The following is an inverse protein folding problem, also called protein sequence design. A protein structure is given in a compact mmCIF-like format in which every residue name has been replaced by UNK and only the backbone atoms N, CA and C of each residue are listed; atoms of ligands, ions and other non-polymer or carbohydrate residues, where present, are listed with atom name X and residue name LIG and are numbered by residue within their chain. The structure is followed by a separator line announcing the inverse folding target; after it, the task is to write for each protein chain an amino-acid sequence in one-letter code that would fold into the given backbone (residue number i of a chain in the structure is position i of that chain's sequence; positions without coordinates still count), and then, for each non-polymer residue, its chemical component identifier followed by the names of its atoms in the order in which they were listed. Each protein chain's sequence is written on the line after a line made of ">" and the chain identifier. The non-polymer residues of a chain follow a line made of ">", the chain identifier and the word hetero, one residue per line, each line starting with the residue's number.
data_IF_689287092898
#
_entry.id   IF_689287092898
#
_cell.length_a   1.000
_cell.length_b   1.000
_cell.length_c   1.000
_cell.angle_alpha   90.00
_cell.angle_beta   90.00
_cell.angle_gamma   90.00
#
_symmetry.space_group_name_H-M   'P 1'
#
loop_
_entity.id
_entity.type
_entity.pdbx_description
1 polymer ?
#
# COMPACT_ATOMS: atom_id res chain seq x y z
N UNK A 1 -41.98 -31.53 -32.12
CA UNK A 1 -40.66 -30.84 -31.38
C UNK A 1 -39.97 -29.61 -32.03
N UNK A 2 -40.53 -28.45 -30.90
CA UNK A 2 -40.57 -27.27 -31.29
C UNK A 2 -39.04 -26.64 -31.49
N UNK A 3 -37.79 -26.58 -32.03
CA UNK A 3 -36.55 -26.23 -32.05
C UNK A 3 -36.37 -24.74 -32.05
N UNK A 4 -36.66 -24.21 -30.54
CA UNK A 4 -36.69 -22.54 -30.25
C UNK A 4 -35.49 -22.17 -30.16
N UNK A 5 -34.66 -22.37 -30.93
CA UNK A 5 -33.39 -21.50 -31.15
C UNK A 5 -33.26 -19.94 -31.10
N UNK A 6 -33.97 -18.99 -30.49
CA UNK A 6 -33.81 -17.72 -30.25
C UNK A 6 -32.22 -17.55 -29.42
N UNK A 7 -31.32 -16.93 -30.80
CA UNK A 7 -30.23 -16.35 -30.67
C UNK A 7 -29.92 -14.87 -29.99
N UNK A 8 -30.17 -14.64 -28.86
CA UNK A 8 -30.21 -13.37 -28.64
C UNK A 8 -29.35 -12.84 -28.81
N UNK A 9 -29.54 -12.20 -30.19
CA UNK A 9 -28.51 -10.95 -30.72
C UNK A 9 -27.89 -9.90 -29.72
N UNK A 10 -26.37 -10.43 -28.94
CA UNK A 10 -26.01 -9.61 -27.99
C UNK A 10 -25.63 -8.17 -28.96
N UNK A 11 -25.96 -6.88 -28.32
CA UNK A 11 -25.60 -5.87 -28.87
C UNK A 11 -23.60 -6.08 -29.34
N UNK A 12 -23.32 -5.11 -30.14
CA UNK A 12 -21.77 -5.10 -29.98
C UNK A 12 -21.49 -3.97 -29.22
N UNK A 13 -20.24 -4.26 -28.11
CA UNK A 13 -19.87 -3.39 -27.09
C UNK A 13 -19.38 -1.90 -27.88
N UNK A 14 -18.98 -2.15 -29.17
CA UNK A 14 -18.63 -0.36 -30.10
C UNK A 14 -19.44 -0.57 -31.25
N UNK A 15 -20.36 -0.59 -31.69
CA UNK A 15 -21.30 -0.56 -32.81
C UNK A 15 -20.36 0.07 -33.91
N UNK A 16 -19.27 1.01 -34.00
CA UNK A 16 -18.49 1.63 -34.73
C UNK A 16 -17.20 0.97 -34.85
N UNK A 17 -16.41 0.11 -34.36
CA UNK A 17 -15.67 -0.22 -34.18
C UNK A 17 -16.05 -1.98 -34.96
N UNK A 18 -16.67 -2.30 -34.25
CA UNK A 18 -17.22 -3.96 -35.05
C UNK A 18 -18.04 -4.22 -35.76
N UNK A 19 -17.99 -4.99 -36.80
CA UNK A 19 -19.23 -5.46 -37.86
C UNK A 19 -19.52 -6.96 -37.50
N UNK A 20 -20.56 -7.11 -37.34
CA UNK A 20 -21.02 -8.19 -37.72
C UNK A 20 -21.15 -8.79 -39.36
N UNK A 21 -20.65 -10.34 -38.93
CA UNK A 21 -20.35 -11.05 -40.32
C UNK A 21 -21.55 -11.58 -40.92
N UNK A 22 -22.76 -11.58 -40.08
CA UNK A 22 -23.94 -11.62 -40.09
C UNK A 22 -24.97 -10.86 -39.49
N UNK A 23 -26.23 -10.49 -40.03
CA UNK A 23 -27.54 -9.39 -39.95
C UNK A 23 -28.62 -10.04 -39.11
N UNK A 24 -28.23 -11.31 -39.34
CA UNK A 24 -29.35 -11.95 -38.94
C UNK A 24 -30.73 -12.28 -40.42
N UNK A 25 -30.60 -11.43 -41.24
CA UNK A 25 -32.06 -11.26 -42.29
C UNK A 25 -30.70 -12.08 -43.66
N UNK A 26 -29.62 -11.97 -43.42
CA UNK A 26 -28.73 -12.54 -45.16
C UNK A 26 -27.28 -13.55 -44.11
N UNK A 27 -26.88 -13.94 -45.03
CA UNK A 27 -25.73 -14.84 -45.05
C UNK A 27 -24.33 -14.01 -44.88
N UNK A 28 -24.07 -13.01 -45.44
CA UNK A 28 -23.65 -11.85 -44.99
C UNK A 28 -23.54 -10.40 -44.73
N UNK A 29 -22.82 -9.78 -44.12
CA UNK A 29 -22.91 -8.51 -44.37
C UNK A 29 -23.03 -7.42 -45.83
N UNK A 30 -23.77 -6.58 -45.28
CA UNK A 30 -24.20 -5.51 -46.03
C UNK A 30 -22.46 -5.08 -46.65
N UNK A 31 -22.10 -4.81 -48.22
CA UNK A 31 -20.86 -4.07 -48.76
C UNK A 31 -20.93 -2.35 -48.13
N UNK A 32 -22.16 -2.31 -47.68
CA UNK A 32 -21.74 -0.52 -46.99
C UNK A 32 -21.41 -0.49 -45.68
N UNK A 33 -21.98 -1.06 -45.01
CA UNK A 33 -21.41 -1.46 -43.27
C UNK A 33 -20.12 -2.52 -43.76
N UNK A 34 -19.29 -2.75 -43.97
CA UNK A 34 -18.45 -3.00 -44.05
C UNK A 34 -17.50 -1.58 -44.66
N UNK A 35 -17.52 -1.37 -45.37
CA UNK A 35 -16.85 -0.24 -46.43
C UNK A 35 -16.98 1.27 -45.01
N UNK A 36 -18.26 1.53 -44.42
CA UNK A 36 -18.17 2.43 -43.33
C UNK A 36 -16.82 1.93 -42.47
N UNK A 37 -16.92 0.70 -42.00
CA UNK A 37 -16.23 0.19 -41.18
C UNK A 37 -14.27 0.56 -41.44
N UNK A 38 -13.82 -0.05 -42.84
CA UNK A 38 -12.82 0.29 -43.37
C UNK A 38 -12.50 1.96 -43.27
N UNK A 39 -13.33 2.22 -43.49
CA UNK A 39 -13.36 3.49 -43.83
C UNK A 39 -13.17 4.61 -42.14
N UNK A 40 -13.42 3.81 -41.20
CA UNK A 40 -13.01 4.29 -39.81
C UNK A 40 -11.98 3.64 -39.33
N UNK A 41 -11.89 2.39 -39.71
CA UNK A 41 -10.28 1.80 -39.27
C UNK A 41 -8.72 2.15 -39.47
N UNK A 42 -9.03 2.30 -40.72
CA UNK A 42 -8.03 2.93 -41.82
C UNK A 42 -6.78 4.31 -41.26
N UNK A 43 -8.16 5.30 -40.46
CA UNK A 43 -7.58 6.35 -39.52
C UNK A 43 -6.82 5.74 -38.06
N UNK A 44 -7.49 5.17 -38.00
CA UNK A 44 -6.73 4.75 -36.73
C UNK A 44 -4.79 4.64 -36.21
N UNK A 45 -4.38 3.59 -37.70
CA UNK A 45 -2.97 3.32 -37.66
C UNK A 45 -2.39 4.61 -38.03
N UNK A 46 -2.69 5.65 -38.84
CA UNK A 46 -2.32 6.42 -39.68
C UNK A 46 -2.49 7.57 -38.17
N UNK A 47 -3.33 7.61 -37.31
CA UNK A 47 -3.02 8.94 -36.48
C UNK A 47 -2.76 8.24 -35.20
N UNK A 48 -2.58 6.98 -35.10
CA UNK A 48 -1.38 6.68 -34.29
C UNK A 48 0.00 7.13 -34.68
N UNK A 49 0.38 6.52 -35.75
CA UNK A 49 1.72 7.09 -36.13
C UNK A 49 2.08 8.56 -36.15
N UNK A 50 0.75 9.32 -36.51
CA UNK A 50 0.71 10.94 -36.30
C UNK A 50 1.09 11.05 -34.94
N UNK A 51 0.37 10.78 -34.11
CA UNK A 51 0.83 11.24 -32.31
C UNK A 51 1.90 10.64 -32.30
N UNK A 52 3.08 9.57 -32.50
CA UNK A 52 4.22 8.88 -32.26
C UNK A 52 5.02 9.79 -33.21
N UNK A 53 4.91 10.20 -34.41
CA UNK A 53 5.62 11.43 -34.73
C UNK A 53 5.92 12.19 -33.92
N UNK A 54 4.36 12.97 -34.10
CA UNK A 54 4.63 14.57 -33.11
C UNK A 54 5.13 14.25 -31.47
N UNK A 55 5.03 13.48 -31.25
CA UNK A 55 5.73 12.87 -29.63
C UNK A 55 6.83 12.44 -29.59
N UNK A 56 7.80 12.01 -30.46
CA UNK A 56 9.51 11.85 -30.90
C UNK A 56 10.03 12.93 -30.42
N UNK A 57 9.42 14.59 -30.88
CA UNK A 57 10.23 15.60 -30.56
C UNK A 57 10.32 15.73 -29.12
N UNK A 58 9.34 16.11 -28.63
CA UNK A 58 9.84 16.55 -27.26
C UNK A 58 9.77 15.61 -26.14
N UNK A 59 9.65 13.61 -26.28
CA UNK A 59 10.27 12.45 -26.07
C UNK A 59 12.38 12.89 -26.09
N UNK A 60 12.46 13.40 -27.20
CA UNK A 60 14.15 13.53 -27.56
C UNK A 60 14.29 14.80 -26.83
N UNK A 61 14.00 15.36 -26.70
CA UNK A 61 13.98 17.10 -25.79
C UNK A 61 14.71 16.35 -24.51
N UNK A 62 12.81 15.78 -23.92
CA UNK A 62 12.99 15.31 -22.55
C UNK A 62 14.58 14.64 -21.77
N UNK A 63 14.69 13.19 -23.15
CA UNK A 63 15.57 12.37 -23.03
C UNK A 63 16.80 13.56 -22.66
N UNK A 64 17.54 14.44 -23.80
CA UNK A 64 18.29 15.22 -23.59
C UNK A 64 18.98 15.93 -22.28
N UNK A 65 17.47 16.27 -22.05
CA UNK A 65 17.43 17.09 -20.39
C UNK A 65 18.46 16.27 -19.34
N UNK A 66 17.58 15.06 -19.91
CA UNK A 66 17.96 14.28 -18.36
C UNK A 66 19.60 13.65 -18.67
N UNK A 67 19.82 13.42 -20.18
CA UNK A 67 21.29 13.08 -20.44
C UNK A 67 22.42 13.92 -19.98
N UNK A 68 21.99 15.44 -20.08
CA UNK A 68 23.31 16.20 -19.67
C UNK A 68 23.33 16.49 -18.08
N UNK A 69 22.59 15.87 -17.72
CA UNK A 69 22.28 15.82 -15.26
C UNK A 69 23.24 14.65 -15.71
N UNK A 70 23.48 13.41 -16.42
CA UNK A 70 24.14 12.49 -15.83
C UNK A 70 25.68 12.91 -16.11
N UNK A 71 26.57 12.09 -15.15
CA UNK A 71 28.10 12.36 -15.02
C UNK A 71 28.58 11.53 -16.64
N UNK A 72 29.24 11.95 -17.10
CA UNK A 72 30.56 10.99 -18.10
C UNK A 72 30.85 9.75 -17.87
N UNK A 73 31.49 9.35 -16.53
CA UNK A 73 31.94 8.24 -16.39
C UNK A 73 30.23 7.10 -16.04
N UNK A 74 29.44 7.63 -15.71
CA UNK A 74 28.06 6.83 -15.81
C UNK A 74 27.20 6.59 -16.79
N UNK A 75 27.55 7.15 -17.78
CA UNK A 75 27.34 7.21 -19.58
C UNK A 75 28.10 5.58 -19.60
N UNK A 76 29.73 5.48 -19.85
CA UNK A 76 30.27 4.64 -19.86
C UNK A 76 29.90 3.50 -19.11
N UNK A 77 29.74 3.14 -18.11
CA UNK A 77 29.07 2.42 -17.20
C UNK A 77 27.93 1.64 -17.64
N UNK A 78 26.88 2.56 -17.92
CA UNK A 78 25.47 2.00 -18.61
C UNK A 78 25.38 1.14 -20.04
N UNK A 79 25.89 2.40 -20.59
CA UNK A 79 26.28 1.52 -22.05
C UNK A 79 27.33 0.16 -22.32
N UNK A 80 28.10 0.23 -21.23
CA UNK A 80 28.67 -1.15 -21.27
C UNK A 80 27.94 -2.20 -20.69
N UNK A 81 27.08 -2.13 -19.35
CA UNK A 81 26.14 -3.00 -18.81
C UNK A 81 25.28 -3.58 -19.88
N UNK A 82 24.38 -2.42 -20.48
CA UNK A 82 23.73 -2.41 -21.70
C UNK A 82 23.99 -3.66 -22.72
N UNK A 83 25.14 -3.16 -23.25
CA UNK A 83 25.57 -4.19 -24.59
C UNK A 83 25.80 -5.46 -23.88
N UNK A 84 26.52 -5.55 -22.42
CA UNK A 84 26.60 -6.84 -22.23
C UNK A 84 25.42 -8.06 -21.59
N UNK A 85 24.60 -7.14 -21.15
CA UNK A 85 23.02 -7.42 -21.02
C UNK A 85 22.50 -8.23 -22.29
N UNK A 86 22.40 -7.25 -23.27
CA UNK A 86 21.84 -7.58 -24.25
C UNK A 86 22.43 -8.61 -25.13
N UNK A 87 23.95 -8.77 -25.19
CA UNK A 87 24.78 -9.95 -25.85
C UNK A 87 24.18 -10.97 -25.55
N UNK A 88 24.45 -11.09 -23.66
CA UNK A 88 24.56 -12.45 -23.25
C UNK A 88 23.25 -12.08 -22.59
N UNK A 89 21.88 -11.93 -22.56
CA UNK A 89 20.62 -12.23 -22.45
C UNK A 89 20.06 -13.86 -22.82
N UNK A 90 20.93 -14.57 -23.70
CA UNK A 90 20.29 -15.45 -24.37
C UNK A 90 20.94 -16.90 -23.26
N UNK A 91 22.00 -16.44 -22.64
CA UNK A 91 22.64 -17.25 -21.75
C UNK A 91 22.30 -17.09 -20.34
N UNK A 92 22.00 -15.88 -20.00
CA UNK A 92 21.66 -15.47 -18.49
C UNK A 92 21.00 -14.59 -18.41
N UNK A 93 19.55 -15.04 -18.34
CA UNK A 93 18.21 -14.11 -18.47
C UNK A 93 18.35 -12.58 -17.21
N UNK A 94 19.11 -13.67 -15.96
CA UNK A 94 19.97 -12.27 -14.77
C UNK A 94 20.21 -10.80 -15.11
N UNK A 95 21.04 -10.58 -16.64
CA UNK A 95 21.32 -10.18 -16.50
C UNK A 95 20.97 -8.94 -17.70
N UNK A 96 19.65 -9.23 -17.66
CA UNK A 96 18.33 -8.21 -18.18
C UNK A 96 18.28 -7.39 -16.90
N UNK A 97 18.27 -7.80 -15.68
CA UNK A 97 17.79 -6.90 -14.29
C UNK A 97 18.37 -5.73 -14.06
N UNK A 98 19.68 -5.38 -14.92
CA UNK A 98 19.90 -3.47 -15.31
C UNK A 98 18.75 -2.79 -15.47
N UNK A 99 17.76 -3.45 -16.42
CA UNK A 99 16.66 -2.43 -16.79
C UNK A 99 15.22 -2.76 -15.46
N UNK A 100 15.56 -3.21 -14.59
CA UNK A 100 15.13 -3.34 -13.29
C UNK A 100 15.39 -1.58 -12.20
N UNK A 101 14.01 -1.14 -12.11
CA UNK A 101 14.39 0.13 -10.95
C UNK A 101 15.33 -0.80 -9.51
N UNK A 102 16.44 -0.49 -9.57
CA UNK A 102 17.26 -0.85 -7.96
C UNK A 102 16.69 0.38 -6.70
N UNK A 103 15.92 -0.33 -6.19
CA UNK A 103 15.49 0.89 -5.17
C UNK A 103 15.77 0.15 -3.54
N UNK A 104 16.75 0.80 -3.00
CA UNK A 104 16.83 0.29 -1.62
C UNK A 104 15.60 0.10 -1.06
N UNK A 105 15.45 -0.58 -0.33
CA UNK A 105 14.24 -0.78 0.53
C UNK A 105 14.42 -0.77 2.12
N UNK A 106 13.26 0.86 2.52
CA UNK A 106 13.18 1.06 3.86
C UNK A 106 13.52 -0.40 4.52
N UNK A 107 14.25 0.22 5.83
CA UNK A 107 14.42 -0.85 6.81
C UNK A 107 12.74 -1.14 7.05
N UNK A 108 13.16 -2.77 7.41
CA UNK A 108 12.07 -2.91 8.20
C UNK A 108 12.11 -3.46 9.75
N UNK A 109 11.34 -3.13 10.80
CA UNK A 109 11.29 -3.68 11.81
C UNK A 109 11.94 -4.80 12.13
N UNK A 110 12.17 -5.52 11.19
CA UNK A 110 12.56 -6.59 11.43
C UNK A 110 14.33 -6.63 11.64
N UNK A 111 14.41 -5.89 10.41
CA UNK A 111 15.94 -5.29 10.21
C UNK A 111 16.54 -4.07 11.02
N UNK A 112 15.85 -3.48 11.68
CA UNK A 112 15.85 -2.49 13.18
C UNK A 112 16.07 -3.13 14.13
N UNK A 113 15.23 -4.49 14.42
CA UNK A 113 15.61 -5.08 15.85
C UNK A 113 16.89 -5.74 15.39
N UNK A 114 16.82 -6.30 14.26
CA UNK A 114 18.42 -7.08 14.30
C UNK A 114 19.50 -5.78 14.37
N UNK A 115 19.46 -4.90 13.97
CA UNK A 115 20.68 -3.85 14.01
C UNK A 115 20.57 -3.70 15.51
N UNK A 116 19.66 -3.51 16.22
CA UNK A 116 19.55 -2.96 17.21
C UNK A 116 20.26 -3.99 18.27
N UNK A 117 20.03 -5.38 17.98
CA UNK A 117 20.27 -6.87 19.03
C UNK A 117 22.05 -6.60 18.35
N UNK A 118 22.29 -6.36 17.04
CA UNK A 118 23.58 -6.68 16.73
C UNK A 118 24.82 -5.89 17.41
N UNK A 119 24.14 -4.22 17.59
CA UNK A 119 24.74 -3.15 17.92
C UNK A 119 24.64 -2.54 20.11
N UNK A 120 23.95 -3.52 20.56
CA UNK A 120 23.80 -3.30 22.11
C UNK A 120 25.19 -3.96 22.60
N UNK A 121 25.55 -3.22 23.20
CA UNK A 121 26.81 -3.19 24.00
C UNK A 121 26.72 -4.11 25.11
N UNK A 122 27.54 -4.50 25.61
CA UNK A 122 27.82 -5.54 26.43
C UNK A 122 26.92 -5.28 27.85
N UNK A 123 26.41 -4.05 27.91
CA UNK A 123 25.42 -3.97 29.22
C UNK A 123 24.24 -4.74 29.37
N UNK A 124 24.22 -6.03 30.51
CA UNK A 124 23.41 -6.48 30.76
C UNK A 124 21.89 -6.16 31.17
N UNK A 125 21.94 -4.94 31.37
CA UNK A 125 20.52 -4.91 31.94
C UNK A 125 19.50 -4.46 31.16
N UNK A 126 20.19 -4.21 29.89
CA UNK A 126 18.89 -3.82 28.70
C UNK A 126 19.41 -4.79 27.88
N UNK A 127 19.70 -5.73 28.01
CA UNK A 127 20.03 -7.23 26.97
C UNK A 127 18.37 -7.77 26.82
N UNK A 128 17.90 -7.76 25.51
CA UNK A 128 16.75 -8.36 25.16
C UNK A 128 15.96 -7.14 24.86
N UNK A 129 15.70 -5.99 26.03
CA UNK A 129 14.79 -4.77 25.35
C UNK A 129 14.15 -4.62 24.01
N UNK A 130 15.30 -4.35 23.31
CA UNK A 130 14.55 -4.63 21.66
C UNK A 130 13.64 -5.82 21.28
N UNK A 131 14.31 -6.89 21.08
CA UNK A 131 13.16 -8.14 21.10
C UNK A 131 11.42 -7.74 22.21
N UNK A 132 11.75 -7.75 23.33
CA UNK A 132 10.57 -7.33 24.27
C UNK A 132 9.58 -5.78 23.71
N UNK A 133 10.22 -5.16 23.04
CA UNK A 133 9.33 -3.98 22.30
C UNK A 133 8.99 -4.31 21.18
N UNK A 134 9.64 -5.06 20.26
CA UNK A 134 9.22 -5.73 18.86
C UNK A 134 8.30 -6.77 19.21
N UNK A 135 8.10 -7.68 20.01
CA UNK A 135 6.67 -8.02 20.40
C UNK A 135 5.59 -7.18 21.07
N UNK A 136 5.47 -6.43 21.97
CA UNK A 136 4.78 -5.27 22.35
C UNK A 136 4.43 -4.48 20.98
N UNK A 137 5.04 -3.98 20.10
CA UNK A 137 4.99 -3.71 18.87
C UNK A 137 3.88 -4.67 17.97
N UNK A 138 4.00 -5.85 17.94
CA UNK A 138 3.06 -7.00 17.35
C UNK A 138 1.76 -7.09 18.16
N UNK A 139 1.92 -7.06 19.59
CA UNK A 139 0.59 -6.94 20.11
C UNK A 139 -0.32 -6.19 19.91
N UNK A 140 0.04 -4.78 19.97
CA UNK A 140 -0.39 -3.83 19.16
C UNK A 140 -1.24 -3.82 17.95
N UNK A 141 0.03 -4.12 16.99
CA UNK A 141 -0.93 -4.33 15.84
C UNK A 141 -2.32 -5.74 15.70
N UNK A 142 -2.17 -6.58 16.27
CA UNK A 142 -2.88 -7.51 17.13
C UNK A 142 -3.94 -6.91 17.36
N UNK A 143 -4.08 -6.24 18.59
CA UNK A 143 -4.80 -5.24 18.90
C UNK A 143 -5.77 -4.46 17.97
N UNK A 144 -5.23 -3.69 16.88
CA UNK A 144 -5.67 -3.13 15.82
C UNK A 144 -6.41 -3.93 15.18
N UNK A 145 -5.85 -5.12 14.14
CA UNK A 145 -6.72 -5.64 13.62
C UNK A 145 -7.82 -6.47 14.15
N UNK A 146 -7.69 -7.03 15.57
CA UNK A 146 -8.40 -7.60 16.07
C UNK A 146 -9.75 -6.75 16.54
N UNK A 147 -9.41 -5.67 16.85
CA UNK A 147 -10.53 -4.50 17.15
C UNK A 147 -11.17 -3.98 15.50
N UNK A 148 -10.76 -4.16 14.90
CA UNK A 148 -11.40 -3.81 13.43
C UNK A 148 -12.31 -5.11 13.21
N UNK A 149 -11.63 -5.88 12.69
CA UNK A 149 -12.17 -7.80 13.01
C UNK A 149 -13.52 -7.68 13.57
N UNK A 150 -13.55 -7.36 14.83
CA UNK A 150 -14.98 -7.67 15.89
C UNK A 150 -15.70 -6.61 15.52
N UNK A 151 -15.06 -5.32 15.11
CA UNK A 151 -16.57 -4.46 14.97
C UNK A 151 -17.10 -4.56 13.29
N UNK A 152 -16.55 -4.93 12.21
CA UNK A 152 -16.77 -5.44 11.05
C UNK A 152 -17.73 -6.62 10.49
N UNK A 153 -17.99 -7.58 12.61
CA UNK A 153 -18.80 -8.67 12.76
C UNK A 153 -20.61 -8.66 13.38
N UNK A 154 -20.33 -7.08 13.94
CA UNK A 154 -21.44 -6.99 14.89
C UNK A 154 -23.19 -7.11 14.71
N UNK A 155 -23.21 -7.35 13.61
CA UNK A 155 -24.60 -8.27 13.41
C UNK A 155 -25.04 -9.80 12.57
N UNK A 156 -24.14 -10.21 11.75
CA UNK A 156 -24.21 -11.14 10.78
C UNK A 156 -23.07 -12.51 10.65
N UNK A 157 -22.17 -12.67 11.84
CA UNK A 157 -21.16 -13.45 11.97
C UNK A 157 -21.56 -14.75 12.09
N UNK A 158 -20.72 -15.49 10.95
CA UNK A 158 -20.92 -16.98 11.53
C UNK A 158 -20.13 -17.59 12.59
N UNK A 159 -20.51 -18.53 13.63
CA UNK A 159 -19.67 -19.38 14.81
C UNK A 159 -18.39 -19.80 14.74
N UNK A 160 -18.51 -20.06 12.92
CA UNK A 160 -17.15 -20.06 12.95
C UNK A 160 -15.87 -19.04 12.95
N UNK A 161 -16.46 -17.80 12.51
CA UNK A 161 -15.71 -16.52 12.02
C UNK A 161 -15.68 -15.98 13.89
N UNK A 162 -17.03 -16.04 14.68
CA UNK A 162 -16.77 -15.79 16.33
C UNK A 162 -15.85 -16.53 16.95
N UNK A 163 -15.84 -18.03 16.80
CA UNK A 163 -14.25 -19.12 17.08
C UNK A 163 -13.48 -18.29 16.93
N UNK A 164 -13.31 -18.06 15.35
CA UNK A 164 -11.37 -17.51 14.63
C UNK A 164 -11.29 -16.22 15.58
N UNK A 165 -12.13 -15.09 15.94
CA UNK A 165 -11.81 -14.08 16.59
C UNK A 165 -11.69 -14.43 18.51
N UNK A 166 -12.40 -14.93 18.90
CA UNK A 166 -12.50 -15.94 20.52
C UNK A 166 -11.22 -16.58 20.43
N UNK A 167 -10.69 -17.44 19.44
CA UNK A 167 -9.27 -17.47 19.53
C UNK A 167 -8.12 -17.04 19.08
N UNK A 168 -8.06 -16.02 18.64
CA UNK A 168 -7.23 -14.77 18.09
C UNK A 168 -7.25 -13.93 19.60
N UNK A 169 -8.32 -13.46 20.31
CA UNK A 169 -8.31 -12.77 21.53
C UNK A 169 -7.32 -13.64 22.48
N UNK A 170 -7.86 -14.43 22.82
CA UNK A 170 -6.82 -15.92 23.75
C UNK A 170 -5.97 -15.96 23.38
N UNK A 171 -5.46 -16.01 21.89
CA UNK A 171 -3.85 -15.78 21.20
C UNK A 171 -3.03 -14.19 22.13
N UNK A 172 -3.71 -12.93 22.10
CA UNK A 172 -3.21 -11.71 22.34
C UNK A 172 -3.51 -11.82 23.53
N UNK A 173 -4.19 -12.32 24.29
CA UNK A 173 -4.31 -11.80 26.23
C UNK A 173 -3.12 -12.95 26.62
N UNK A 174 -2.91 -14.25 25.75
CA UNK A 174 -1.54 -15.38 26.64
C UNK A 174 -0.62 -14.00 26.33
N UNK A 175 -0.81 -13.34 25.22
CA UNK A 175 0.69 -12.72 25.15
C UNK A 175 1.07 -11.35 25.78
N UNK A 176 0.07 -10.53 26.18
CA UNK A 176 -0.19 -9.51 26.94
C UNK A 176 -0.20 -9.94 28.30
N UNK A 177 -0.55 -11.10 28.79
CA UNK A 177 -0.14 -12.04 30.52
C UNK A 177 1.42 -11.70 30.04
N UNK A 178 2.03 -12.40 29.25
CA UNK A 178 3.70 -13.05 29.20
C UNK A 178 4.29 -11.50 29.21
N UNK A 179 3.63 -10.25 28.69
CA UNK A 179 4.70 -9.06 28.30
C UNK A 179 4.19 -8.44 29.62
N UNK A 180 3.27 -8.41 30.36
CA UNK A 180 2.97 -7.46 31.88
C UNK A 180 3.53 -8.71 33.34
N UNK A 181 4.32 -9.35 32.99
CA UNK A 181 5.05 -10.30 33.71
C UNK A 181 6.07 -9.99 33.31
N UNK A 182 6.69 -9.31 32.30
CA UNK A 182 8.15 -9.47 31.92
C UNK A 182 8.21 -7.54 31.96
N UNK A 183 7.42 -6.63 32.21
CA UNK A 183 7.34 -5.61 32.62
C UNK A 183 8.19 -4.63 33.24
N UNK A 184 8.55 -5.60 34.32
CA UNK A 184 8.88 -4.66 35.40
C UNK A 184 10.84 -4.84 35.18
N UNK A 185 11.02 -5.77 34.40
CA UNK A 185 12.26 -6.43 34.00
C UNK A 185 12.98 -4.69 33.17
N UNK A 186 12.49 -4.50 32.32
CA UNK A 186 12.82 -3.31 31.35
C UNK A 186 12.47 -1.89 31.52
N UNK A 187 11.01 -1.76 32.49
CA UNK A 187 10.23 -0.29 32.77
C UNK A 187 10.43 -0.39 34.30
N UNK A 188 10.59 -1.47 35.23
CA UNK A 188 10.31 -1.14 36.83
C UNK A 188 9.10 -1.46 37.13
N UNK A 189 9.10 -1.81 38.42
CA UNK A 189 8.13 -1.89 39.28
C UNK A 189 7.20 -0.49 39.21
N UNK A 190 7.38 0.16 38.78
CA UNK A 190 6.72 1.95 38.46
C UNK A 190 5.83 2.02 37.70
N UNK A 191 5.59 0.45 36.60
CA UNK A 191 4.54 0.61 35.73
C UNK A 191 3.64 0.57 36.61
N UNK A 192 2.68 1.44 36.60
CA UNK A 192 0.98 1.82 37.36
C UNK A 192 0.00 1.88 36.64
N UNK A 193 -0.35 0.61 36.47
CA UNK A 193 -1.78 0.52 36.03
C UNK A 193 -2.90 1.49 35.60
N UNK A 194 -2.36 2.49 37.00
CA UNK A 194 -3.19 3.37 36.59
C UNK A 194 -3.22 4.87 36.30
N UNK A 195 -2.90 4.51 34.53
CA UNK A 195 -2.81 5.69 34.04
C UNK A 195 -3.39 5.72 32.67
N UNK A 196 -4.60 6.61 32.93
CA UNK A 196 -5.73 6.25 31.88
C UNK A 196 -5.16 7.97 30.89
N UNK A 197 -4.27 7.88 29.87
CA UNK A 197 -4.01 8.73 29.18
C UNK A 197 -3.43 8.32 27.85
N UNK A 198 -4.08 7.01 27.02
CA UNK A 198 -3.84 7.52 26.13
C UNK A 198 -4.68 6.12 25.15
N UNK A 199 -6.29 6.14 25.07
CA UNK A 199 -7.11 4.90 24.90
C UNK A 199 -6.36 5.23 23.04
N UNK A 200 -6.15 4.06 21.82
CA UNK A 200 -6.42 3.51 20.69
C UNK A 200 -6.94 5.32 20.31
N UNK A 201 -6.25 6.29 20.21
CA UNK A 201 -6.80 7.11 19.09
C UNK A 201 -6.66 6.58 17.97
N UNK A 202 -7.48 6.29 17.52
CA UNK A 202 -8.14 5.59 15.73
C UNK A 202 -7.78 7.29 15.40
N UNK A 203 -6.95 7.19 14.22
CA UNK A 203 -7.08 8.40 13.85
C UNK A 203 -8.45 8.83 12.81
N UNK A 204 -8.94 9.47 13.67
CA UNK A 204 -10.01 10.68 13.10
C UNK A 204 -9.52 10.95 11.45
N UNK A 205 -10.17 10.02 10.62
CA UNK A 205 -9.73 10.57 8.77
C UNK A 205 -11.10 11.08 8.53
N UNK A 206 -11.17 12.85 8.73
CA UNK A 206 -11.51 13.85 8.79
C UNK A 206 -13.22 13.53 7.84
N UNK A 207 -14.45 13.41 9.20
CA UNK A 207 -15.80 13.32 8.38
C UNK A 207 -15.90 15.32 7.38
N UNK A 208 -15.92 15.46 6.49
CA UNK A 208 -16.59 16.07 5.15
C UNK A 208 -17.67 15.03 5.08
N UNK A 209 -18.68 15.83 4.63
CA UNK A 209 -20.40 15.48 4.22
C UNK A 209 -20.03 15.71 2.40
N UNK A 210 -19.29 14.61 2.05
CA UNK A 210 -19.03 14.90 0.19
C UNK A 210 -19.69 13.99 -0.10
N UNK A 211 -21.20 14.12 -1.07
CA UNK A 211 -22.07 13.03 -1.56
C UNK A 211 -21.11 12.16 -2.54
N UNK A 212 -20.28 11.24 -1.96
CA UNK A 212 -19.59 10.06 -2.99
C UNK A 212 -20.66 9.15 -3.78
N UNK A 213 -20.18 9.09 -4.65
CA UNK A 213 -21.49 8.06 -5.38
C UNK A 213 -21.30 6.91 -5.23
N UNK A 214 -20.86 5.96 -3.87
CA UNK A 214 -20.31 5.03 -3.36
C UNK A 214 -21.29 4.98 -1.82
N UNK A 215 -22.42 5.05 -2.67
CA UNK A 215 -23.32 5.12 -1.44
C UNK A 215 -23.96 3.89 -0.46
N UNK A 216 -23.26 3.92 0.85
CA UNK A 216 -23.98 3.55 1.95
C UNK A 216 -24.03 2.27 2.41
N UNK A 217 -22.86 1.54 2.16
CA UNK A 217 -22.55 0.27 2.87
C UNK A 217 -21.17 -0.23 3.04
N UNK A 218 -20.20 0.21 2.76
CA UNK A 218 -18.63 0.12 2.94
C UNK A 218 -17.84 0.99 3.19
N UNK A 219 -18.61 1.81 4.05
CA UNK A 219 -17.41 2.70 4.58
C UNK A 219 -17.93 3.07 5.97
N UNK A 220 -17.34 2.38 7.11
CA UNK A 220 -18.34 2.20 8.42
C UNK A 220 -17.57 3.37 9.02
N UNK A 221 -18.37 3.78 9.91
CA UNK A 221 -17.64 4.94 11.11
C UNK A 221 -16.71 4.52 11.97
N UNK A 222 -15.28 5.00 12.12
CA UNK A 222 -14.22 4.47 12.65
C UNK A 222 -14.99 4.06 14.26
N UNK A 223 -14.80 3.51 15.05
CA UNK A 223 -14.95 3.19 16.31
C UNK A 223 -14.43 4.39 17.28
N UNK A 224 -15.16 5.08 17.63
CA UNK A 224 -15.11 5.80 18.54
C UNK A 224 -14.69 5.08 19.89
N UNK A 225 -13.39 4.69 20.39
CA UNK A 225 -13.05 4.39 21.59
C UNK A 225 -13.28 2.78 21.52
N UNK A 226 -12.16 1.98 21.24
CA UNK A 226 -11.95 0.84 21.81
C UNK A 226 -11.38 0.77 22.92
N UNK A 227 -12.11 -0.25 23.70
CA UNK A 227 -11.40 -0.17 25.45
C UNK A 227 -10.13 -0.95 24.98
N UNK A 228 -9.05 -0.68 24.43
CA UNK A 228 -7.56 -1.79 24.40
C UNK A 228 -6.85 -1.72 25.44
N UNK A 229 -6.52 -2.73 26.22
CA UNK A 229 -5.30 -2.89 26.92
C UNK A 229 -4.38 -1.50 26.84
N UNK A 230 -3.16 -0.76 27.97
CA UNK A 230 -2.62 -0.09 27.63
C UNK A 230 -1.65 -0.71 27.63
N UNK A 231 -0.67 -0.77 26.36
CA UNK A 231 0.34 -1.65 26.30
C UNK A 231 1.93 -0.82 26.94
N UNK A 232 2.61 -1.60 27.49
CA UNK A 232 4.01 -1.10 27.90
C UNK A 232 4.58 -1.00 27.03
N UNK A 233 4.82 0.36 26.65
CA UNK A 233 5.75 0.86 25.70
C UNK A 233 5.86 2.31 26.32
N UNK A 234 7.64 2.84 26.04
CA UNK A 234 8.04 4.46 26.73
C UNK A 234 6.79 5.31 25.75
N UNK A 235 6.72 5.00 24.99
CA UNK A 235 5.56 6.23 23.82
C UNK A 235 3.54 6.34 24.65
N UNK A 236 3.52 5.64 25.61
CA UNK A 236 2.37 5.19 25.92
C UNK A 236 2.44 6.17 27.27
N UNK A 237 3.92 6.34 27.85
CA UNK A 237 4.15 7.04 29.19
C UNK A 237 3.94 8.17 29.05
N UNK A 238 3.06 9.37 29.93
CA UNK A 238 2.65 10.21 29.86
C UNK A 238 3.85 10.78 30.93
N UNK A 239 4.42 10.16 31.57
CA UNK A 239 5.56 10.34 32.40
C UNK A 239 6.80 9.65 32.22
N UNK A 240 7.98 10.00 31.74
CA UNK A 240 9.40 9.44 31.49
C UNK A 240 10.03 9.29 33.01
N UNK A 241 10.01 7.56 33.55
CA UNK A 241 10.54 7.51 35.17
C UNK A 241 11.76 8.03 35.45
N UNK A 242 12.08 9.27 35.79
CA UNK A 242 13.53 9.78 36.43
C UNK A 242 14.64 8.59 36.85
N UNK A 243 14.29 7.24 36.72
CA UNK A 243 14.77 6.50 37.18
C UNK A 243 15.93 6.09 35.76
N UNK A 244 15.12 6.12 34.75
CA UNK A 244 15.58 5.38 33.46
C UNK A 244 16.56 6.26 32.84
N UNK A 245 18.12 6.07 32.12
CA UNK A 245 18.88 7.39 31.54
C UNK A 245 17.99 7.43 30.27
N UNK A 246 17.94 8.66 30.20
CA UNK A 246 16.83 9.26 29.40
C UNK A 246 17.13 9.57 27.26
N UNK A 247 17.87 8.20 27.16
CA UNK A 247 18.22 8.29 25.69
C UNK A 247 18.79 7.09 25.43
N UNK A 248 17.60 5.73 26.04
CA UNK A 248 18.00 3.95 25.24
C UNK A 248 17.13 3.87 24.84
N UNK A 249 15.72 3.15 25.73
CA UNK A 249 14.54 2.54 25.58
C UNK A 249 13.51 3.50 24.76
N UNK A 250 13.80 4.21 24.70
CA UNK A 250 12.39 5.36 23.93
C UNK A 250 13.39 6.20 22.33
N UNK A 251 14.76 5.85 22.46
CA UNK A 251 15.21 5.88 20.95
C UNK A 251 15.76 4.67 20.56
N UNK A 252 15.35 3.53 21.23
CA UNK A 252 15.03 2.22 20.49
C UNK A 252 13.72 1.91 19.81
N UNK A 253 12.76 2.79 20.98
CA UNK A 253 11.40 2.37 21.01
C UNK A 253 10.70 3.11 19.20
N UNK A 254 11.80 4.41 19.37
CA UNK A 254 11.46 5.05 17.99
C UNK A 254 12.06 4.47 16.67
N UNK A 255 13.19 3.87 16.87
CA UNK A 255 13.59 2.94 15.53
C UNK A 255 13.10 1.19 15.28
N UNK A 256 12.34 1.39 16.45
CA UNK A 256 11.32 -0.03 16.06
C UNK A 256 9.93 0.82 15.31
N UNK A 257 9.46 1.76 15.87
CA UNK A 257 8.51 2.46 15.05
C UNK A 257 8.94 2.90 13.37
N UNK A 258 9.96 3.21 13.36
CA UNK A 258 10.22 3.54 12.12
C UNK A 258 10.09 2.73 10.99
N UNK A 259 11.07 1.36 11.93
CA UNK A 259 10.27 0.09 10.90
C UNK A 259 9.01 -0.76 10.67
N UNK A 260 8.23 -0.18 11.97
CA UNK A 260 6.40 -0.23 11.65
C UNK A 260 6.29 0.35 10.47
N UNK A 261 6.49 1.56 10.58
CA UNK A 261 5.97 2.53 9.98
C UNK A 261 6.12 2.38 8.45
N UNK A 262 7.47 1.42 7.70
CA UNK A 262 8.05 0.95 6.57
C UNK A 262 7.24 0.12 6.69
N UNK A 263 7.12 -1.15 7.36
CA UNK A 263 6.45 -2.54 6.72
C UNK A 263 4.84 -2.15 6.74
N UNK A 264 3.99 -1.00 7.14
CA UNK A 264 2.89 -0.55 7.30
C UNK A 264 2.76 0.09 5.89
N UNK A 265 3.43 0.69 5.84
CA UNK A 265 3.35 1.75 4.32
C UNK A 265 3.23 0.80 3.35
N UNK A 266 4.50 -0.51 3.04
CA UNK A 266 4.77 -1.18 2.20
C UNK A 266 3.71 -2.05 2.19
N UNK A 267 2.66 -3.15 3.47
CA UNK A 267 1.36 -3.29 2.55
C UNK A 267 0.71 -2.71 2.49
N UNK A 268 0.55 -1.56 2.84
CA UNK A 268 -0.68 -0.13 2.20
C UNK A 268 -0.47 -0.26 1.15
N UNK A 269 0.79 -0.01 0.69
CA UNK A 269 0.84 -0.22 -1.14
C UNK A 269 0.09 -1.62 -1.77
N UNK A 270 0.87 -2.73 -1.43
CA UNK A 270 0.49 -4.05 -1.82
C UNK A 270 -0.71 -4.00 -1.16
N UNK A 271 -1.95 -3.67 -0.63
CA UNK A 271 -3.10 -3.95 -0.61
C UNK A 271 -4.09 -2.54 -1.70
N UNK A 272 -3.38 -1.95 -1.66
CA UNK A 272 -3.90 -0.79 -2.93
C UNK A 272 -3.97 -1.17 -4.45
N UNK A 273 -2.88 -1.96 -4.48
CA UNK A 273 -1.88 -2.13 -5.92
C UNK A 273 -2.91 -3.14 -5.93
N UNK A 274 -3.28 -4.28 -4.87
CA UNK A 274 -3.97 -5.73 -5.38
C UNK A 274 -5.80 -5.19 -5.47
N UNK A 275 -6.08 -4.11 -4.66
CA UNK A 275 -7.50 -3.77 -5.33
C UNK A 275 -7.58 -3.38 -6.70
N UNK A 276 -6.62 -2.21 -6.94
CA UNK A 276 -6.80 -1.82 -8.45
C UNK A 276 -6.68 -2.82 -9.81
N UNK A 277 -5.98 -3.95 -9.23
CA UNK A 277 -5.90 -4.88 -10.17
C UNK A 277 -6.87 -5.79 -10.26
N UNK A 278 -7.79 -5.82 -8.92
CA UNK A 278 -9.20 -6.32 -8.82
C UNK A 278 -9.96 -6.00 -9.34
N UNK A 279 -10.08 -4.46 -9.83
CA UNK A 279 -10.80 -3.62 -10.19
C UNK A 279 -10.74 -3.57 -11.98
N UNK A 280 -9.19 -3.66 -12.20
CA UNK A 280 -9.09 -4.20 -13.80
C UNK A 280 -9.55 -5.31 -13.94
N UNK A 281 -9.57 -6.30 -13.38
CA UNK A 281 -9.39 -7.45 -13.75
C UNK A 281 -10.87 -8.32 -13.73
N UNK A 282 -11.82 -7.75 -12.44
CA UNK A 282 -12.57 -8.67 -12.28
C UNK A 282 -14.19 -7.97 -12.48
N UNK A 283 -13.63 -6.49 -12.19
CA UNK A 283 -14.86 -5.57 -12.00
C UNK A 283 -15.08 -4.94 -13.42
N UNK A 284 -14.13 -4.48 -14.18
CA UNK A 284 -14.12 -3.64 -14.92
C UNK A 284 -14.61 -4.70 -16.25
N UNK A 285 -14.56 -6.19 -16.16
CA UNK A 285 -14.92 -7.42 -17.37
C UNK A 285 -16.24 -7.62 -16.68
N UNK A 286 -16.44 -7.62 -15.51
CA UNK A 286 -17.98 -7.63 -15.66
C UNK A 286 -19.35 -7.29 -15.82
N UNK A 287 -20.07 -8.21 -16.58
CA UNK A 287 -21.06 -8.18 -17.32
C UNK A 287 -22.28 -7.11 -16.57
N UNK A 288 -22.21 -7.32 -15.17
CA UNK A 288 -23.18 -6.37 -14.27
C UNK A 288 -22.36 -6.00 -13.14
N UNK A 289 -22.88 -4.65 -12.87
CA UNK A 289 -21.97 -4.04 -12.19
C UNK A 289 -22.57 -3.93 -10.02
N UNK A 290 -23.60 -5.18 -9.95
CA UNK A 290 -24.31 -5.12 -8.89
C UNK A 290 -23.15 -5.52 -7.77
N UNK A 291 -22.99 -4.67 -6.67
CA UNK A 291 -22.13 -4.56 -5.76
C UNK A 291 -22.00 -5.51 -5.03
N UNK A 292 -22.73 -6.89 -5.14
CA UNK A 292 -22.80 -7.99 -3.96
C UNK A 292 -22.73 -9.35 -5.29
N UNK A 293 -21.51 -9.00 -6.43
CA UNK A 293 -21.19 -10.03 -7.04
C UNK A 293 -19.50 -10.22 -6.26
N UNK A 294 -19.20 -11.86 -6.38
CA UNK A 294 -17.82 -11.84 -5.90
C UNK A 294 -16.61 -11.35 -6.06
N UNK A 295 -16.42 -10.32 -7.44
CA UNK A 295 -15.70 -9.32 -7.52
C UNK A 295 -15.62 -8.27 -6.59
N UNK A 296 -16.70 -7.91 -5.59
CA UNK A 296 -16.81 -6.73 -4.92
C UNK A 296 -16.68 -7.54 -3.53
N UNK A 297 -16.99 -8.58 -3.98
CA UNK A 297 -16.30 -9.57 -2.14
C UNK A 297 -14.96 -9.57 -1.45
N UNK A 298 -14.20 -9.30 -3.43
CA UNK A 298 -12.62 -9.21 -3.03
C UNK A 298 -12.25 -8.03 -3.14
N UNK A 299 -12.85 -6.83 -3.63
CA UNK A 299 -12.66 -5.62 -3.65
C UNK A 299 -12.73 -5.07 -1.64
N UNK A 300 -13.95 -5.67 -1.49
CA UNK A 300 -14.18 -5.21 -0.05
C UNK A 300 -13.24 -6.01 0.53
N UNK A 301 -12.71 -7.10 0.88
CA UNK A 301 -11.52 -7.64 1.37
C UNK A 301 -10.22 -7.49 1.47
N UNK A 302 -10.22 -6.55 -0.08
CA UNK A 302 -8.72 -5.84 0.16
C UNK A 302 -8.67 -4.38 0.50
N UNK A 303 -9.69 -3.83 0.66
CA UNK A 303 -10.28 -2.65 1.30
C UNK A 303 -9.81 -2.56 2.49
N UNK A 304 -10.31 -3.87 3.11
CA UNK A 304 -10.27 -4.35 5.01
C UNK A 304 -8.97 -4.22 4.96
N UNK A 305 -8.13 -4.84 4.43
CA UNK A 305 -6.28 -4.86 4.38
C UNK A 305 -5.78 -3.27 4.27
N UNK A 306 -6.57 -2.75 3.42
CA UNK A 306 -6.01 -1.02 3.40
C UNK A 306 -6.19 -0.42 4.90
N UNK A 307 -7.34 -0.30 5.11
CA UNK A 307 -7.42 0.08 6.51
C UNK A 307 -6.99 -0.59 7.71
N UNK A 308 -6.39 -1.82 7.34
CA UNK A 308 -5.71 -2.27 8.95
C UNK A 308 -4.78 -1.77 8.88
N UNK A 309 -4.01 -1.60 7.37
CA UNK A 309 -2.57 -0.94 7.36
C UNK A 309 -2.42 0.23 7.72
N UNK A 310 -3.58 0.90 7.32
CA UNK A 310 -3.83 2.65 7.42
C UNK A 310 -3.30 2.99 8.87
N UNK A 311 -4.24 2.28 9.52
CA UNK A 311 -4.70 2.26 10.99
C UNK A 311 -3.58 1.88 11.78
N UNK A 312 -3.07 0.74 11.65
CA UNK A 312 -1.70 0.73 12.07
C UNK A 312 -0.53 1.40 11.81
N UNK A 313 -0.13 2.40 10.85
CA UNK A 313 0.36 3.63 10.24
C UNK A 313 0.11 4.54 10.88
N UNK A 314 -1.25 5.00 11.12
CA UNK A 314 -1.73 6.28 12.25
C UNK A 314 -1.58 6.14 13.38
N UNK A 315 -1.39 4.88 14.09
CA UNK A 315 -1.05 4.77 15.36
C UNK A 315 0.32 4.97 15.87
N UNK A 316 0.75 4.48 14.67
CA UNK A 316 2.77 4.54 14.82
C UNK A 316 3.10 5.60 14.71
N UNK A 317 2.39 6.61 13.99
CA UNK A 317 2.69 7.78 13.45
C UNK A 317 2.91 9.09 14.74
N UNK A 318 1.16 8.66 15.58
CA UNK A 318 0.86 9.29 16.76
C UNK A 318 1.81 8.90 17.96
N UNK A 319 2.44 7.74 17.79
CA UNK A 319 3.40 7.24 18.96
C UNK A 319 4.88 8.08 19.01
N UNK A 320 5.23 8.05 17.42
CA UNK A 320 6.45 8.68 16.84
C UNK A 320 6.49 10.22 17.45
N UNK A 321 5.14 11.08 17.03
CA UNK A 321 5.17 12.27 17.79
C UNK A 321 5.13 11.81 19.40
N UNK A 322 4.01 11.35 20.14
CA UNK A 322 4.49 10.98 21.52
C UNK A 322 6.62 10.77 22.23
N UNK A 323 6.90 10.36 20.97
CA UNK A 323 8.29 10.17 21.55
C UNK A 323 9.17 11.12 21.34
N UNK A 324 8.28 12.11 20.38
CA UNK A 324 9.35 13.73 20.48
C UNK A 324 9.96 13.31 18.82
N UNK A 325 9.60 12.72 18.18
CA UNK A 325 10.21 12.51 16.54
C UNK A 325 10.96 13.74 16.23
N UNK A 326 11.81 13.69 15.85
CA UNK A 326 12.46 15.28 15.08
C UNK A 326 11.41 15.48 13.63
N UNK A 327 11.79 16.69 13.79
CA UNK A 327 11.15 17.35 12.31
C UNK A 327 11.36 16.78 11.28
N UNK A 328 12.62 16.53 11.46
CA UNK A 328 13.26 15.55 9.58
C UNK A 328 12.65 14.41 9.62
N UNK A 329 12.34 13.52 10.48
CA UNK A 329 11.59 12.48 10.01
C UNK A 329 10.41 12.30 9.62
N UNK A 330 9.38 13.39 10.34
CA UNK A 330 8.22 13.84 10.07
C UNK A 330 7.97 14.50 8.63
N UNK A 331 9.01 14.84 7.93
CA UNK A 331 8.65 15.57 6.59
C UNK A 331 8.67 14.47 5.93
N UNK A 332 9.43 13.18 6.29
CA UNK A 332 8.95 11.69 5.56
C UNK A 332 7.58 10.97 5.76
N UNK A 333 7.86 10.93 7.08
CA UNK A 333 6.37 10.39 7.65
C UNK A 333 5.25 11.11 7.81
N UNK A 334 4.44 11.29 6.64
CA UNK A 334 3.31 12.14 7.02
C UNK A 334 1.83 11.77 7.82
N UNK A 335 1.09 12.31 8.19
CA UNK A 335 -0.19 12.34 8.08
C UNK A 335 -0.70 11.77 6.96
N UNK A 336 -1.11 10.43 7.26
CA UNK A 336 -1.97 9.85 5.97
C UNK A 336 -3.98 10.18 6.24
N UNK A 337 -4.21 10.75 5.21
CA UNK A 337 -5.66 11.13 4.55
C UNK A 337 -6.27 10.43 4.41
N UNK A 338 -7.58 10.51 3.72
CA UNK A 338 -8.38 9.28 3.19
C UNK A 338 -8.42 9.62 1.65
N UNK A 339 -7.92 10.63 1.45
CA UNK A 339 -7.63 11.17 -0.06
C UNK A 339 -5.62 10.20 -0.50
N UNK A 340 -5.43 10.21 0.21
CA UNK A 340 -4.19 9.33 -0.23
C UNK A 340 -4.47 7.98 -0.43
N UNK A 341 -5.69 7.48 0.48
CA UNK A 341 -6.16 5.81 0.20
C UNK A 341 -7.41 5.63 -0.94
N UNK A 342 -7.40 6.69 -1.92
CA UNK A 342 -7.99 6.11 -3.19
C UNK A 342 -7.07 5.51 -4.32
N UNK A 343 -7.80 4.41 -4.38
CA UNK A 343 -7.64 3.72 -5.44
C UNK A 343 -7.08 4.23 -6.79
N UNK A 344 -6.23 4.21 -6.92
CA UNK A 344 -5.62 5.27 -8.30
C UNK A 344 -5.34 4.15 -9.87
N UNK A 345 -5.73 3.99 -10.64
CA UNK A 345 -6.26 3.40 -11.71
C UNK A 345 -4.36 4.03 -12.02
N UNK A 346 -3.92 4.49 -12.44
CA UNK A 346 -2.13 4.67 -12.23
C UNK A 346 -1.25 3.43 -11.83
N UNK A 347 -1.86 3.30 -10.48
CA UNK A 347 -1.46 1.93 -10.43
C UNK A 347 -1.32 0.59 -10.80
N UNK A 348 -2.63 0.19 -11.37
CA UNK A 348 -2.77 -0.87 -11.94
C UNK A 348 -2.20 -0.55 -13.66
N UNK A 349 -2.33 0.51 -14.31
CA UNK A 349 -1.77 0.43 -15.44
C UNK A 349 -0.87 2.45 -15.60
N UNK A 350 0.36 1.90 -15.14
CA UNK A 350 1.77 2.92 -15.45
C UNK A 350 1.91 3.51 -16.75
N UNK A 351 1.41 2.56 -17.46
CA UNK A 351 1.10 2.85 -18.83
C UNK A 351 0.29 3.58 -19.89
N UNK A 352 -1.28 3.99 -19.04
CA UNK A 352 -2.01 4.16 -19.51
C UNK A 352 -1.95 5.88 -20.06
N UNK A 353 -2.54 5.79 -20.73
CA UNK A 353 -2.46 7.29 -21.50
C UNK A 353 -3.79 8.46 -20.50
N UNK A 354 -3.40 9.30 -20.43
CA UNK A 354 -4.51 10.52 -19.25
C UNK A 354 -3.86 10.53 -18.02
N UNK A 355 -2.82 9.63 -17.46
CA UNK A 355 -2.47 9.99 -16.15
C UNK A 355 -1.61 11.11 -15.63
N UNK A 356 -1.60 12.38 -16.33
CA UNK A 356 -0.44 13.50 -16.26
C UNK A 356 -1.01 13.92 -15.10
N UNK A 357 -1.98 13.91 -14.89
CA UNK A 357 -2.81 14.84 -13.92
C UNK A 357 -3.25 13.55 -12.19
N UNK A 358 -2.59 12.91 -12.45
CA UNK A 358 -3.03 12.13 -11.74
C UNK A 358 -1.93 12.06 -10.40
N UNK A 359 -1.84 12.79 -9.64
CA UNK A 359 -0.90 12.50 -8.14
C UNK A 359 -0.96 11.23 -7.27
N UNK A 360 -0.02 10.31 -7.45
CA UNK A 360 -0.12 9.70 -6.01
C UNK A 360 0.17 9.74 -5.03
N UNK A 361 -0.64 8.81 -3.75
CA UNK A 361 -0.51 9.88 -2.55
C UNK A 361 1.39 9.53 -2.03
N UNK A 362 1.59 10.35 -1.53
CA UNK A 362 3.25 10.97 -1.43
C UNK A 362 3.82 9.12 -0.76
N UNK A 363 3.49 8.50 0.21
CA UNK A 363 3.90 7.55 0.01
C UNK A 363 4.43 6.28 -0.81
N UNK A 364 4.08 6.82 -1.79
CA UNK A 364 4.19 5.71 -3.13
C UNK A 364 5.48 6.47 -3.59
N UNK A 365 6.16 7.53 -3.36
CA UNK A 365 7.28 8.24 -4.06
C UNK A 365 8.61 8.24 -2.24
N UNK A 366 7.93 7.87 -1.58
CA UNK A 366 9.03 7.78 -0.24
C UNK A 366 10.67 7.30 -0.61
N UNK A 367 10.51 6.21 -1.05
CA UNK A 367 11.66 5.23 -1.19
C UNK A 367 12.19 5.76 -2.66
N UNK A 368 12.51 6.71 -3.15
CA UNK A 368 13.00 7.33 -4.30
C UNK A 368 13.60 8.64 -4.15
N UNK A 369 14.98 8.22 -3.82
CA UNK A 369 16.32 9.09 -3.70
C UNK A 369 15.98 10.40 -4.06
N UNK A 370 15.56 12.26 -3.88
CA UNK A 370 15.33 12.96 -4.17
C UNK A 370 16.82 13.38 -4.70
N UNK A 371 16.21 13.67 -6.19
CA UNK A 371 18.08 13.96 -6.95
C UNK A 371 18.46 15.94 -6.67
N UNK A 372 18.48 15.94 -5.29
CA UNK A 372 18.95 17.07 -4.13
C UNK A 372 20.42 16.85 -3.72
N UNK A 373 20.75 15.55 -4.12
CA UNK A 373 22.53 15.43 -3.92
C UNK A 373 22.93 15.82 -4.75
N UNK A 374 23.92 16.81 -4.74
CA UNK A 374 24.68 16.90 -5.78
C UNK A 374 25.95 16.07 -5.45
N UNK A 375 26.21 15.09 -6.07
CA UNK A 375 26.77 13.74 -6.17
C UNK A 375 28.19 14.25 -6.50
N UNK A 376 28.62 14.16 -4.79
CA UNK A 376 30.00 14.56 -4.18
C UNK A 376 31.22 13.53 -4.50
N UNK A 377 31.41 13.48 -5.91
CA UNK A 377 32.64 12.05 -6.05
C UNK A 377 33.72 12.34 -5.11
N UNK A 378 33.90 11.01 -4.50
CA UNK A 378 35.00 10.14 -4.25
C UNK A 378 35.83 9.11 -5.30
#
# INVERSE_FOLDING_TARGET
>A
MDGNFKAKHMWPKNPANEVWLMDGMGFMVTMLAYKDYLAGTLNQVEQKLKNAAEALIPAEEAFAELDVRIPSQLHEVWAQQEKLALENRGMDPKLMDIFEVQLEKAPTRKSIEMDIISNQASDGLLRGAATWMARVLEAEESQIILAMDAWCMQARATETQRLSIAHQQDRLNATLDWLFESTARFLGDDWNENNPSHLIVTANIDEDDGNDIFGDTLYPHHPSQSDGVILPLPSYLTERPNSLGPASLADQELRLREGQANDALHELRVALANEAVIFRTDVRHARTYNMTTRAWGRVASANVKVQQQAEIYCQCHTQMLALNAGDDLLVWYKVLRREDLKVSAAVADPNARGHRDNTLAWFWTMDMPWDTEPNNGE
#
